data_IF_722014215626
#
_entry.id   IF_722014215626
#
_cell.length_a   1.000
_cell.length_b   1.000
_cell.length_c   1.000
_cell.angle_alpha   90.00
_cell.angle_beta   90.00
_cell.angle_gamma   90.00
#
_symmetry.space_group_name_H-M   'P 1'
#
loop_
_entity.id
_entity.type
_entity.pdbx_description
1 polymer ?
#
# COMPACT_ATOMS: atom_id res chain seq x y z
N UNK A 1 10.86 -8.84 6.24
CA UNK A 1 9.18 -9.11 7.09
C UNK A 1 8.21 -8.53 6.71
N UNK A 2 6.96 -8.72 7.04
CA UNK A 2 6.05 -8.45 7.13
C UNK A 2 5.52 -7.87 7.92
N UNK A 3 4.58 -6.63 8.27
CA UNK A 3 3.82 -6.38 9.37
C UNK A 3 2.53 -6.02 8.83
N UNK A 4 1.30 -6.21 9.40
CA UNK A 4 -0.31 -5.92 9.40
C UNK A 4 -0.04 -4.22 10.10
N UNK A 5 -0.56 -3.80 9.32
CA UNK A 5 -1.48 -2.48 9.21
C UNK A 5 -2.67 -2.15 9.06
N UNK A 6 -4.10 -2.13 10.17
CA UNK A 6 -4.90 -1.88 10.29
C UNK A 6 -5.02 -0.08 9.60
N UNK A 7 -5.92 0.30 8.82
CA UNK A 7 -6.12 1.99 8.36
C UNK A 7 -7.88 1.90 7.88
N UNK A 8 -8.16 2.99 7.92
CA UNK A 8 -9.63 3.52 7.17
C UNK A 8 -9.60 2.84 5.45
N UNK A 9 -8.90 2.95 4.82
CA UNK A 9 -9.07 1.97 3.54
C UNK A 9 -8.84 0.28 3.43
N UNK A 10 -8.51 0.12 4.64
CA UNK A 10 -8.22 -1.64 4.94
C UNK A 10 -7.33 -1.86 5.62
N UNK A 11 -7.13 -3.20 5.27
CA UNK A 11 -5.77 -3.87 5.99
C UNK A 11 -4.81 -3.84 5.15
N UNK A 12 -3.78 -2.79 5.36
CA UNK A 12 -1.99 -3.26 4.79
C UNK A 12 -1.32 -4.10 4.91
N UNK A 13 -0.73 -4.91 4.43
CA UNK A 13 0.68 -5.27 5.00
C UNK A 13 1.71 -4.68 4.43
N UNK A 14 2.83 -4.70 5.21
CA UNK A 14 4.29 -3.28 5.16
C UNK A 14 5.13 -4.48 4.65
N UNK A 15 6.13 -4.40 3.67
CA UNK A 15 6.92 -5.15 3.30
C UNK A 15 8.40 -4.14 3.80
N UNK A 16 9.33 -4.32 4.72
CA UNK A 16 10.87 -4.42 4.41
C UNK A 16 11.77 -5.25 4.49
N UNK A 17 12.89 -5.00 3.66
CA UNK A 17 14.02 -5.46 3.83
C UNK A 17 15.09 -4.81 5.24
N UNK A 18 15.62 -5.20 6.12
CA UNK A 18 16.17 -4.94 7.12
C UNK A 18 17.38 -4.80 6.10
N UNK A 19 18.86 -4.02 6.57
CA UNK A 19 19.82 -3.33 6.23
C UNK A 19 20.41 -3.01 7.58
N UNK A 20 21.14 -3.69 8.52
CA UNK A 20 21.51 -2.99 9.47
C UNK A 20 20.96 -2.62 10.46
N UNK A 21 20.78 -1.46 10.44
CA UNK A 21 20.03 -0.22 11.54
C UNK A 21 19.20 0.39 10.81
N UNK A 22 18.88 0.22 9.21
CA UNK A 22 17.95 0.96 8.45
C UNK A 22 17.33 -0.52 7.66
N UNK A 23 16.09 0.35 6.96
CA UNK A 23 15.51 -0.29 6.31
C UNK A 23 15.77 -0.30 4.79
N UNK A 24 15.23 -0.90 3.72
CA UNK A 24 15.45 -1.07 2.59
C UNK A 24 14.34 -1.54 1.76
N UNK A 25 13.83 -1.08 0.73
CA UNK A 25 13.00 -2.04 -0.19
C UNK A 25 11.66 -2.15 0.34
N UNK A 26 11.03 -0.99 0.29
CA UNK A 26 9.32 -0.61 0.97
C UNK A 26 8.67 -0.68 0.53
N UNK A 27 7.27 -1.41 0.23
CA UNK A 27 6.71 -1.53 -0.44
C UNK A 27 5.30 -1.86 0.55
N UNK A 28 3.71 -1.39 0.15
CA UNK A 28 2.63 -1.87 0.63
C UNK A 28 1.86 -2.87 -0.47
N UNK A 29 1.04 -3.41 0.28
CA UNK A 29 0.34 -4.39 -0.51
C UNK A 29 -0.97 -4.25 0.29
N UNK A 30 -2.23 -3.92 -0.29
CA UNK A 30 -3.66 -3.78 0.17
C UNK A 30 -4.73 -4.36 -0.55
N UNK A 31 -5.88 -4.00 -0.32
CA UNK A 31 -6.78 -4.74 -1.32
C UNK A 31 -6.83 -3.22 -2.22
N UNK A 32 -7.32 -3.78 -3.43
CA UNK A 32 -7.84 -2.69 -4.44
C UNK A 32 -9.10 -3.11 -4.74
N UNK A 33 -9.99 -1.98 -4.46
CA UNK A 33 -11.40 -1.87 -4.80
C UNK A 33 -11.58 -0.38 -5.67
N UNK A 34 -12.52 -1.07 -6.90
CA UNK A 34 -12.79 -0.04 -8.02
C UNK A 34 -13.64 0.89 -7.41
N UNK A 35 -13.98 2.23 -6.69
CA UNK A 35 -15.18 2.63 -6.31
C UNK A 35 -16.06 3.46 -7.51
N UNK A 36 -15.00 3.68 -8.68
CA UNK A 36 -15.33 4.74 -9.89
C UNK A 36 -15.19 4.25 -11.18
N UNK A 37 -16.40 4.47 -12.48
CA UNK A 37 -15.61 4.02 -13.57
C UNK A 37 -16.75 5.48 -14.37
N UNK A 38 -15.99 6.27 -14.81
CA UNK A 38 -16.23 6.92 -16.00
C UNK A 38 -15.32 8.00 -16.82
N UNK A 39 -15.87 9.05 -17.47
CA UNK A 39 -14.88 9.72 -18.89
C UNK A 39 -14.86 10.77 -17.75
N UNK A 40 -13.32 11.23 -17.66
CA UNK A 40 -12.87 13.12 -16.91
C UNK A 40 -12.77 13.47 -18.46
N UNK A 41 -13.47 14.78 -18.52
CA UNK A 41 -12.73 15.48 -19.73
C UNK A 41 -11.60 16.68 -19.09
N UNK A 42 -10.84 16.52 -20.14
CA UNK A 42 -9.33 17.47 -19.83
C UNK A 42 -9.70 18.60 -20.55
N UNK A 43 -9.96 19.64 -19.81
CA UNK A 43 -10.37 20.92 -20.38
C UNK A 43 -8.77 21.59 -21.07
#
# INVERSE_FOLDING_TARGET
TSIKVKTLGGDLKVYAEKNGNSFREIWLEGPAKQVFRGHVDLI
#
